data_IF_208950378788
#
_entry.id   IF_208950378788
#
_cell.length_a   1.000
_cell.length_b   1.000
_cell.length_c   1.000
_cell.angle_alpha   90.00
_cell.angle_beta   90.00
_cell.angle_gamma   90.00
#
_symmetry.space_group_name_H-M   'P 1'
#
loop_
_entity.id
_entity.type
_entity.pdbx_description
1 polymer ?
#
# COMPACT_ATOMS: atom_id res chain seq x y z
N UNK A 1 60.64 70.53 -17.63
CA UNK A 1 59.20 69.71 -17.17
C UNK A 1 58.35 69.03 -17.63
N UNK A 2 58.83 67.32 -16.69
CA UNK A 2 58.97 66.10 -17.18
C UNK A 2 57.26 65.37 -16.79
N UNK A 3 56.59 64.70 -17.76
CA UNK A 3 55.04 64.26 -17.88
C UNK A 3 56.20 62.50 -17.58
N UNK A 4 55.47 61.76 -16.84
CA UNK A 4 55.87 60.46 -16.72
C UNK A 4 54.44 59.59 -17.56
N UNK A 5 54.84 58.90 -17.85
CA UNK A 5 53.97 57.66 -18.62
C UNK A 5 53.73 56.84 -17.52
N UNK A 6 52.74 56.26 -17.56
CA UNK A 6 51.72 55.06 -16.87
C UNK A 6 51.86 54.30 -17.77
N UNK A 7 52.09 52.81 -17.13
CA UNK A 7 52.24 51.72 -18.11
C UNK A 7 50.63 51.22 -18.13
N UNK A 8 50.15 50.86 -19.07
CA UNK A 8 49.02 50.14 -19.04
C UNK A 8 48.96 48.56 -18.34
N UNK A 9 48.58 48.07 -17.65
CA UNK A 9 48.69 46.77 -17.00
C UNK A 9 47.60 46.25 -17.66
N UNK A 10 47.71 45.25 -18.59
CA UNK A 10 47.13 44.12 -19.37
C UNK A 10 46.87 43.28 -17.75
N UNK A 11 45.19 43.31 -17.58
CA UNK A 11 45.05 41.90 -16.58
C UNK A 11 44.50 40.62 -17.72
N UNK A 12 44.81 39.87 -17.45
CA UNK A 12 44.31 38.91 -18.20
C UNK A 12 43.22 38.42 -17.68
N UNK A 13 41.95 38.14 -17.89
CA UNK A 13 40.91 37.86 -17.53
C UNK A 13 40.68 35.97 -17.35
N UNK A 14 41.42 35.60 -16.66
CA UNK A 14 41.38 33.97 -16.59
C UNK A 14 39.83 33.98 -16.16
N UNK A 15 38.77 33.80 -17.17
CA UNK A 15 37.60 33.17 -17.27
C UNK A 15 37.81 31.31 -16.32
N UNK A 16 37.63 31.37 -15.32
CA UNK A 16 37.64 30.42 -14.49
C UNK A 16 36.08 29.51 -14.81
N UNK A 17 35.48 28.79 -15.71
CA UNK A 17 34.74 28.26 -15.93
C UNK A 17 34.30 27.05 -15.15
N UNK A 18 33.74 27.30 -13.98
CA UNK A 18 33.22 26.56 -12.78
C UNK A 18 32.00 25.55 -13.55
N UNK A 19 32.06 24.76 -14.20
CA UNK A 19 31.30 23.43 -14.16
C UNK A 19 30.60 22.78 -13.08
N UNK A 20 29.07 23.47 -12.75
CA UNK A 20 28.60 23.22 -11.93
C UNK A 20 27.66 21.83 -12.27
N UNK A 21 28.56 20.77 -12.02
CA UNK A 21 28.30 19.06 -11.36
C UNK A 21 27.07 19.02 -10.63
N UNK A 22 25.68 19.60 -11.53
CA UNK A 22 24.58 19.19 -10.89
C UNK A 22 24.61 17.57 -10.84
N UNK A 23 24.67 17.14 -9.62
CA UNK A 23 24.43 15.62 -9.49
C UNK A 23 22.84 15.89 -9.11
N UNK A 24 22.60 14.91 -10.10
CA UNK A 24 20.98 14.68 -10.01
C UNK A 24 20.94 13.31 -8.47
N UNK A 25 21.00 14.14 -7.34
CA UNK A 25 21.09 13.46 -5.79
C UNK A 25 19.24 12.72 -6.19
N UNK A 26 19.19 11.35 -6.66
CA UNK A 26 17.77 10.91 -6.60
C UNK A 26 17.26 10.85 -5.14
N UNK A 27 15.88 11.45 -5.31
CA UNK A 27 15.40 11.50 -3.62
C UNK A 27 15.41 10.30 -3.07
N UNK A 28 16.17 9.88 -2.20
CA UNK A 28 16.28 8.76 -1.51
C UNK A 28 15.01 8.42 -0.66
N UNK A 29 13.87 7.32 -0.80
CA UNK A 29 12.61 6.92 -0.20
C UNK A 29 13.16 6.44 0.87
N UNK A 30 13.47 7.85 2.04
CA UNK A 30 13.30 7.43 3.52
C UNK A 30 12.17 6.61 3.53
N UNK A 31 12.16 5.23 4.72
CA UNK A 31 11.15 4.81 4.61
C UNK A 31 10.30 5.04 5.79
N UNK A 32 9.22 5.29 5.73
CA UNK A 32 8.92 6.39 6.62
C UNK A 32 8.46 5.24 8.24
N UNK A 33 9.12 5.51 9.03
CA UNK A 33 8.88 5.48 10.72
C UNK A 33 7.50 5.55 10.98
N UNK A 34 6.90 4.29 11.07
CA UNK A 34 5.54 4.34 11.67
C UNK A 34 5.77 4.89 13.11
N UNK A 35 5.24 5.73 13.96
CA UNK A 35 4.78 6.28 15.46
C UNK A 35 3.71 5.68 15.79
N UNK A 36 3.82 5.89 17.01
CA UNK A 36 2.70 5.42 18.41
C UNK A 36 1.51 6.01 18.47
N UNK A 37 1.58 7.34 17.93
CA UNK A 37 0.82 8.49 17.89
C UNK A 37 0.24 8.67 16.50
N UNK A 38 -1.14 9.00 16.06
CA UNK A 38 -1.24 9.81 15.50
C UNK A 38 -1.22 11.11 15.36
N UNK A 39 -0.79 12.01 14.01
CA UNK A 39 -0.48 13.21 14.56
C UNK A 39 -1.72 14.74 14.21
N UNK A 40 -2.70 13.86 14.09
CA UNK A 40 -4.08 14.52 13.64
C UNK A 40 -5.31 13.96 14.45
N UNK A 41 -4.89 13.25 14.93
CA UNK A 41 -6.34 12.68 16.18
C UNK A 41 -7.80 11.71 15.48
N UNK A 42 -6.93 11.01 14.29
CA UNK A 42 -7.83 10.34 13.23
C UNK A 42 -8.54 9.38 14.05
N UNK A 43 -10.13 9.08 13.88
CA UNK A 43 -11.14 8.63 14.88
C UNK A 43 -11.07 7.54 14.00
N UNK A 44 -10.77 6.25 13.73
CA UNK A 44 -11.47 5.48 12.71
C UNK A 44 -12.64 4.71 13.55
N UNK A 45 -12.64 4.65 14.66
CA UNK A 45 -13.44 3.49 15.44
C UNK A 45 -15.25 3.98 14.64
N UNK A 46 -15.59 2.47 15.34
CA UNK A 46 -17.37 2.66 14.67
C UNK A 46 -17.38 1.64 13.11
N UNK A 47 -18.60 1.42 12.27
CA UNK A 47 -18.50 0.00 11.79
C UNK A 47 -18.70 1.01 10.42
N UNK A 48 -17.88 -0.03 9.68
CA UNK A 48 -18.01 -0.12 8.32
C UNK A 48 -18.53 -0.90 7.22
N UNK A 49 -19.13 -0.29 6.25
CA UNK A 49 -19.17 -1.08 5.19
C UNK A 49 -18.99 -1.12 4.04
N UNK A 50 -18.28 -2.36 3.13
CA UNK A 50 -17.76 -2.25 1.99
C UNK A 50 -18.64 -1.22 0.49
N UNK A 51 -18.19 -0.88 0.16
CA UNK A 51 -18.52 0.33 -0.79
C UNK A 51 -17.77 -0.79 -2.12
N UNK A 52 -18.66 -1.74 -2.97
CA UNK A 52 -18.34 -2.21 -3.76
C UNK A 52 -18.12 -1.15 -5.20
N UNK A 53 -18.88 -0.17 -5.65
CA UNK A 53 -18.65 0.72 -6.58
C UNK A 53 -17.90 1.60 -6.56
N UNK A 54 -16.91 1.84 -5.37
CA UNK A 54 -15.67 2.49 -5.55
C UNK A 54 -14.51 1.42 -4.74
N UNK A 55 -14.84 0.06 -4.76
CA UNK A 55 -13.46 -0.68 -4.57
C UNK A 55 -12.72 -1.18 -5.72
N UNK A 56 -11.74 -1.53 -5.32
CA UNK A 56 -10.72 -2.21 -6.94
C UNK A 56 -11.94 -3.45 -7.37
N UNK A 57 -11.88 -3.74 -8.51
CA UNK A 57 -12.37 -4.78 -9.22
C UNK A 57 -11.02 -5.90 -9.60
N UNK A 58 -10.90 -7.26 -8.90
CA UNK A 58 -9.34 -7.44 -8.89
C UNK A 58 -9.24 -7.56 -10.44
N UNK A 59 -10.00 -8.64 -11.35
CA UNK A 59 -10.07 -8.81 -12.70
C UNK A 59 -9.25 -7.54 -13.58
N UNK A 60 -10.02 -6.43 -13.14
CA UNK A 60 -9.50 -5.35 -13.69
C UNK A 60 -8.31 -5.13 -13.53
N UNK A 61 -7.95 -4.49 -11.96
CA UNK A 61 -6.99 -4.70 -11.43
C UNK A 61 -5.45 -5.32 -12.21
N UNK A 62 -5.58 -6.78 -11.76
CA UNK A 62 -4.81 -7.61 -12.52
C UNK A 62 -4.41 -7.30 -14.12
N UNK A 63 -5.54 -7.23 -14.93
CA UNK A 63 -5.54 -6.87 -16.39
C UNK A 63 -4.70 -5.61 -16.39
N UNK A 64 -5.02 -4.91 -15.78
CA UNK A 64 -4.53 -3.61 -15.77
C UNK A 64 -3.03 -3.61 -15.66
N UNK A 65 -2.53 -4.50 -14.53
CA UNK A 65 -0.97 -4.58 -14.61
C UNK A 65 -0.32 -5.30 -15.15
N UNK A 66 -1.22 -6.15 -15.78
CA UNK A 66 -0.64 -7.60 -16.68
C UNK A 66 -0.35 -6.52 -18.38
N UNK A 67 -0.70 -5.44 -18.19
CA UNK A 67 -0.84 -4.50 -19.45
C UNK A 67 0.47 -3.13 -19.38
N UNK A 68 0.17 -2.76 -18.45
CA UNK A 68 1.66 -2.05 -17.74
C UNK A 68 3.09 -2.80 -18.39
N UNK A 69 2.85 -4.16 -17.87
CA UNK A 69 3.97 -4.63 -17.24
C UNK A 69 4.80 -5.44 -19.21
N UNK A 70 3.55 -6.19 -19.72
CA UNK A 70 3.71 -5.89 -20.90
C UNK A 70 4.22 -4.66 -22.12
N UNK A 71 3.32 -3.76 -21.71
CA UNK A 71 4.26 -2.54 -21.93
C UNK A 71 6.02 -2.04 -22.24
N UNK A 72 6.07 -2.33 -20.19
CA UNK A 72 7.10 -2.43 -19.74
C UNK A 72 8.24 -2.90 -21.03
N UNK A 73 7.85 -4.51 -21.01
CA UNK A 73 8.63 -5.18 -21.15
C UNK A 73 9.10 -4.79 -22.87
N UNK A 74 7.94 -4.11 -23.71
CA UNK A 74 7.92 -3.77 -25.23
C UNK A 74 8.95 -2.75 -25.31
N UNK A 75 8.70 -1.69 -24.07
CA UNK A 75 9.82 -0.47 -24.64
C UNK A 75 11.60 -0.96 -24.26
N UNK A 76 11.54 -1.82 -23.18
CA UNK A 76 13.19 -2.48 -23.26
C UNK A 76 13.65 -3.18 -24.32
N UNK A 77 12.79 -4.05 -25.02
CA UNK A 77 13.27 -4.92 -26.13
C UNK A 77 13.35 -3.44 -27.05
N UNK A 78 12.74 -2.65 -27.19
CA UNK A 78 13.03 -1.83 -28.59
C UNK A 78 14.40 -0.48 -28.28
N UNK A 79 14.65 -0.87 -26.99
CA UNK A 79 16.16 0.28 -26.55
C UNK A 79 17.34 -0.28 -26.76
N UNK A 80 17.25 -1.77 -26.79
CA UNK A 80 18.43 -2.79 -26.76
C UNK A 80 18.24 -3.67 -28.05
N UNK A 81 19.19 -3.10 -29.18
CA UNK A 81 19.23 -4.22 -29.97
C UNK A 81 21.29 -4.48 -30.20
N UNK A 82 20.99 -5.13 -28.77
CA UNK A 82 22.31 -6.07 -28.16
C UNK A 82 22.04 -6.31 -27.07
N UNK A 83 21.81 -7.49 -26.72
CA UNK A 83 22.13 -8.75 -25.55
C UNK A 83 20.49 -9.44 -25.12
N UNK A 84 20.76 -10.38 -25.30
CA UNK A 84 19.95 -11.51 -25.07
C UNK A 84 19.81 -11.74 -23.83
N UNK A 85 18.90 -11.86 -22.68
CA UNK A 85 18.54 -12.03 -21.87
C UNK A 85 16.78 -11.77 -21.51
N UNK A 86 15.89 -12.56 -22.21
CA UNK A 86 14.78 -12.67 -21.96
C UNK A 86 14.12 -13.06 -20.40
N UNK A 87 14.03 -11.51 -19.62
CA UNK A 87 13.26 -12.44 -18.45
C UNK A 87 12.10 -12.53 -18.96
N UNK A 88 11.51 -13.97 -18.51
CA UNK A 88 9.98 -13.96 -19.06
C UNK A 88 9.28 -13.62 -18.05
N UNK A 89 8.41 -12.60 -18.40
CA UNK A 89 7.06 -12.50 -17.39
C UNK A 89 6.71 -13.64 -16.93
N UNK A 90 6.77 -14.06 -15.80
CA UNK A 90 6.58 -15.23 -15.11
C UNK A 90 4.89 -15.07 -14.37
N UNK A 91 3.76 -14.95 -15.82
CA UNK A 91 2.32 -14.32 -15.73
C UNK A 91 1.81 -15.59 -15.15
N UNK A 92 2.22 -16.72 -15.21
CA UNK A 92 1.38 -18.05 -14.73
C UNK A 92 2.57 -19.21 -14.86
N UNK A 93 2.84 -19.93 -13.68
CA UNK A 93 3.52 -20.86 -13.63
C UNK A 93 2.37 -22.07 -12.70
N UNK A 94 1.50 -22.75 -13.79
CA UNK A 94 0.62 -23.62 -13.80
C UNK A 94 0.93 -24.85 -13.64
N UNK A 95 2.19 -25.13 -12.77
CA UNK A 95 2.57 -26.43 -12.11
C UNK A 95 3.00 -26.27 -10.33
N UNK A 96 2.75 -28.01 -10.14
CA UNK A 96 2.68 -28.27 -8.63
C UNK A 96 3.74 -27.47 -7.73
N UNK A 97 4.68 -26.93 -8.15
CA UNK A 97 5.63 -26.73 -7.44
C UNK A 97 5.57 -25.10 -7.76
N UNK A 98 5.08 -24.24 -8.65
CA UNK A 98 5.26 -22.85 -8.93
C UNK A 98 5.13 -22.02 -7.91
N UNK A 99 5.92 -21.22 -7.67
CA UNK A 99 6.43 -20.77 -6.90
C UNK A 99 4.85 -19.04 -6.39
N UNK A 100 5.08 -18.18 -5.78
CA UNK A 100 4.40 -16.99 -5.96
C UNK A 100 4.52 -16.71 -7.02
N UNK A 101 3.42 -16.16 -7.88
CA UNK A 101 2.46 -15.36 -8.80
C UNK A 101 2.36 -14.33 -8.92
N UNK A 102 2.38 -13.23 -9.93
CA UNK A 102 1.37 -12.84 -9.81
C UNK A 102 -0.35 -12.42 -9.59
N UNK A 103 -0.72 -13.64 -10.18
CA UNK A 103 -1.53 -14.04 -10.00
C UNK A 103 -2.11 -14.64 -8.57
N UNK A 104 -1.05 -15.17 -7.95
CA UNK A 104 -1.37 -15.85 -6.57
C UNK A 104 -1.44 -14.70 -5.55
N UNK A 105 -0.57 -13.70 -5.49
CA UNK A 105 -0.67 -12.47 -4.95
C UNK A 105 -2.07 -11.72 -5.34
N UNK A 106 -2.47 -11.32 -6.56
CA UNK A 106 -3.77 -10.90 -6.45
C UNK A 106 -4.91 -11.48 -5.91
N UNK A 107 -4.94 -13.31 -5.86
CA UNK A 107 -6.15 -14.07 -4.99
C UNK A 107 -6.03 -13.60 -3.44
N UNK A 108 -4.57 -13.61 -3.08
CA UNK A 108 -3.97 -13.47 -1.71
C UNK A 108 -4.87 -11.99 -1.32
N UNK A 109 -4.51 -11.06 -1.93
CA UNK A 109 -4.71 -9.80 -1.83
C UNK A 109 -6.51 -9.97 -1.74
N UNK A 110 -7.15 -10.36 -2.38
CA UNK A 110 -8.70 -10.66 -2.70
C UNK A 110 -9.09 -11.46 -1.74
N UNK A 111 -8.73 -12.39 -1.02
CA UNK A 111 -8.59 -13.41 0.04
C UNK A 111 -8.84 -11.85 1.32
N UNK A 112 -7.60 -11.83 1.60
CA UNK A 112 -7.31 -11.20 3.02
C UNK A 112 -8.38 -9.86 3.53
N UNK A 113 -8.78 -9.09 1.98
CA UNK A 113 -9.78 -8.08 1.91
C UNK A 113 -10.95 -8.16 1.59
N UNK A 114 -11.80 -9.29 1.45
CA UNK A 114 -13.25 -10.01 1.30
C UNK A 114 -13.44 -9.87 2.67
N UNK A 115 -13.69 -8.20 3.30
CA UNK A 115 -14.66 -8.33 4.45
C UNK A 115 -15.86 -7.45 4.29
N UNK A 116 -17.28 -7.24 3.76
CA UNK A 116 -17.95 -6.62 3.66
C UNK A 116 -18.27 -5.92 4.72
N UNK A 117 -18.37 -6.39 5.88
CA UNK A 117 -18.53 -5.42 7.02
C UNK A 117 -16.97 -5.40 7.95
N UNK A 118 -16.95 -4.11 8.53
CA UNK A 118 -15.81 -3.92 9.81
C UNK A 118 -16.42 -3.57 10.42
N UNK A 119 -15.82 -3.78 12.18
CA UNK A 119 -16.05 -3.07 13.49
C UNK A 119 -14.75 -2.99 13.87
N UNK A 120 -14.82 -1.42 13.83
CA UNK A 120 -13.29 -0.67 14.34
C UNK A 120 -13.50 -0.11 16.08
N UNK A 121 -12.67 -0.62 16.54
CA UNK A 121 -12.40 -0.19 18.40
C UNK A 121 -11.42 0.37 18.13
N UNK A 122 -11.31 1.58 18.42
CA UNK A 122 -10.23 2.42 18.68
C UNK A 122 -10.19 3.18 20.33
N UNK A 123 -9.29 2.99 21.11
CA UNK A 123 -8.98 3.37 22.42
C UNK A 123 -7.82 4.06 22.36
N UNK A 124 -7.07 4.57 23.30
CA UNK A 124 -5.91 5.59 23.64
C UNK A 124 -4.55 4.83 22.65
N UNK A 125 -4.26 3.57 23.52
CA UNK A 125 -3.10 2.63 23.28
C UNK A 125 -3.55 1.11 22.91
N UNK A 126 -4.76 1.19 21.88
CA UNK A 126 -5.00 -0.15 21.07
C UNK A 126 -6.26 0.41 19.92
N UNK A 127 -6.34 0.26 18.70
CA UNK A 127 -6.96 0.09 17.60
C UNK A 127 -7.05 -1.72 17.38
N UNK A 128 -8.16 -2.07 17.14
CA UNK A 128 -8.83 -3.37 16.43
C UNK A 128 -9.79 -3.66 15.83
N UNK A 129 -9.25 -4.03 14.49
CA UNK A 129 -10.49 -3.70 13.38
C UNK A 129 -10.71 -5.39 13.64
N UNK A 130 -11.96 -5.34 13.87
CA UNK A 130 -12.39 -6.92 13.81
C UNK A 130 -13.28 -6.73 12.22
N UNK A 131 -12.95 -7.80 11.75
CA UNK A 131 -13.18 -8.27 9.58
C UNK A 131 -14.17 -9.50 10.54
N UNK A 132 -15.27 -9.09 9.52
CA UNK A 132 -16.26 -10.28 8.96
C UNK A 132 -15.30 -11.46 7.93
N UNK A 133 -15.50 -12.59 8.40
CA UNK A 133 -14.81 -13.93 8.07
C UNK A 133 -13.17 -13.42 7.76
N UNK A 134 -12.93 -12.70 8.29
CA UNK A 134 -11.44 -12.96 8.59
C UNK A 134 -10.86 -12.40 9.93
N UNK A 135 -9.75 -12.90 9.98
CA UNK A 135 -8.92 -12.34 11.46
C UNK A 135 -8.93 -11.05 11.99
N UNK A 136 -8.91 -10.86 13.20
CA UNK A 136 -8.72 -9.20 13.34
C UNK A 136 -7.45 -8.54 13.49
N UNK A 137 -7.60 -7.76 12.85
CA UNK A 137 -6.10 -6.56 12.91
C UNK A 137 -5.76 -5.91 14.09
N UNK A 138 -4.97 -5.96 14.76
CA UNK A 138 -4.86 -5.23 16.24
C UNK A 138 -3.00 -5.10 16.25
N UNK A 139 -3.92 -2.99 16.97
CA UNK A 139 -2.55 -2.46 16.90
C UNK A 139 -2.34 -1.98 18.41
N UNK A 140 -1.52 -2.37 19.45
CA UNK A 140 -1.24 -1.87 20.74
C UNK A 140 -0.11 -0.72 20.82
N UNK A 141 -0.05 0.39 21.11
CA UNK A 141 0.83 1.01 21.12
C UNK A 141 1.49 1.56 22.50
N UNK A 142 2.61 1.67 22.75
CA UNK A 142 3.10 1.91 23.80
C UNK A 142 3.57 3.60 23.76
N UNK A 143 3.59 4.56 24.50
CA UNK A 143 3.79 5.89 24.86
C UNK A 143 4.75 5.97 23.53
N UNK A 144 4.84 6.64 22.48
CA UNK A 144 5.67 6.86 21.46
C UNK A 144 6.37 5.68 20.54
N UNK A 145 6.04 4.50 20.57
CA UNK A 145 6.51 3.64 19.70
C UNK A 145 5.59 2.40 19.18
N UNK A 146 6.16 2.12 17.69
CA UNK A 146 5.07 1.09 17.35
C UNK A 146 5.48 -0.39 17.94
N UNK A 147 4.70 -1.16 18.39
CA UNK A 147 4.74 -2.32 18.15
C UNK A 147 5.23 -3.29 17.18
N UNK A 148 6.67 -4.51 17.75
CA UNK A 148 6.61 -5.88 16.22
C UNK A 148 6.32 -6.56 17.63
N UNK A 149 5.17 -7.74 17.22
CA UNK A 149 4.89 -8.86 17.87
C UNK A 149 5.19 -10.10 16.62
N UNK A 150 6.00 -10.28 17.29
CA UNK A 150 6.19 -12.21 16.45
C UNK A 150 4.97 -13.29 16.89
N UNK A 151 4.51 -13.64 15.95
CA UNK A 151 3.30 -14.56 15.84
C UNK A 151 3.76 -15.83 15.11
N UNK A 152 3.15 -16.91 15.57
CA UNK A 152 3.54 -17.92 14.59
C UNK A 152 3.69 -18.19 13.11
N UNK A 153 2.86 -17.09 12.42
CA UNK A 153 2.74 -16.76 11.13
C UNK A 153 3.84 -15.79 10.54
N UNK A 154 4.44 -15.22 11.23
CA UNK A 154 5.43 -14.15 11.18
C UNK A 154 5.48 -12.66 12.13
N UNK A 155 6.05 -11.73 11.37
CA UNK A 155 6.42 -10.94 12.13
C UNK A 155 5.01 -9.56 12.16
N UNK A 156 4.15 -9.19 13.25
CA UNK A 156 3.46 -8.34 12.82
C UNK A 156 3.69 -6.82 13.37
N UNK A 157 3.92 -5.52 12.69
CA UNK A 157 4.47 -4.04 13.32
C UNK A 157 3.00 -3.14 13.01
N UNK A 158 2.83 -2.79 13.53
CA UNK A 158 1.69 -1.58 13.79
C UNK A 158 2.21 -0.38 13.85
N UNK A 159 1.76 1.02 13.70
CA UNK A 159 1.66 2.28 13.53
C UNK A 159 1.25 3.28 12.63
N UNK A 160 1.18 4.58 13.05
CA UNK A 160 0.81 5.61 12.46
C UNK A 160 1.92 6.35 11.44
N UNK A 161 1.63 6.40 10.18
CA UNK A 161 2.63 7.39 9.50
C UNK A 161 1.36 8.49 9.20
N UNK A 162 1.74 9.44 9.84
CA UNK A 162 1.14 10.80 10.14
C UNK A 162 -0.36 10.55 10.49
N UNK A 163 -1.44 10.55 9.21
CA UNK A 163 -2.90 10.51 9.69
C UNK A 163 -3.03 8.96 8.86
N UNK A 164 -2.09 8.24 8.73
CA UNK A 164 -2.57 7.08 8.29
C UNK A 164 -2.44 5.83 9.49
N UNK A 165 -2.69 5.10 9.51
CA UNK A 165 -2.89 3.79 10.35
C UNK A 165 -2.30 2.61 9.66
N UNK A 166 -1.02 1.98 9.77
CA UNK A 166 -0.30 1.14 9.08
C UNK A 166 -0.06 -0.49 9.52
N UNK A 167 -0.44 -1.43 9.32
CA UNK A 167 0.09 -2.82 9.26
C UNK A 167 0.79 -2.88 8.64
N UNK A 168 1.63 -4.16 9.25
CA UNK A 168 2.94 -4.79 8.28
C UNK A 168 3.08 -5.88 8.81
N UNK A 169 2.57 -7.04 8.06
CA UNK A 169 2.80 -8.73 8.35
C UNK A 169 4.08 -9.23 7.43
N UNK A 170 5.12 -9.55 7.86
CA UNK A 170 6.23 -10.02 7.44
C UNK A 170 5.91 -11.71 7.84
N UNK A 171 5.43 -12.39 6.25
CA UNK A 171 5.62 -13.68 6.58
C UNK A 171 6.76 -14.23 5.85
N UNK A 172 6.80 -15.65 6.47
CA UNK A 172 7.67 -16.54 5.75
C UNK A 172 8.32 -16.64 4.09
N UNK A 173 9.18 -17.23 3.71
CA UNK A 173 9.35 -17.02 2.60
C UNK A 173 9.31 -15.86 1.85
N UNK A 174 10.02 -14.92 2.50
CA UNK A 174 10.06 -12.83 1.61
C UNK A 174 8.81 -12.42 1.21
N UNK A 175 7.59 -13.11 2.09
CA UNK A 175 6.29 -12.54 1.63
C UNK A 175 5.70 -11.67 2.45
N UNK A 176 5.17 -10.48 2.12
CA UNK A 176 4.75 -9.18 2.92
C UNK A 176 3.40 -8.55 2.89
N UNK A 177 2.65 -8.56 3.55
CA UNK A 177 1.16 -7.58 3.38
C UNK A 177 1.54 -6.32 4.22
N UNK A 178 0.84 -5.20 3.71
CA UNK A 178 0.96 -3.87 3.89
C UNK A 178 -0.48 -3.49 3.90
N UNK A 179 -1.43 -3.12 4.91
CA UNK A 179 -2.90 -2.42 5.05
C UNK A 179 -1.93 -1.33 5.54
N UNK A 180 -2.69 0.03 4.55
CA UNK A 180 -2.64 1.53 4.48
C UNK A 180 -4.29 1.97 4.78
N UNK A 181 -4.73 2.40 6.00
CA UNK A 181 -5.74 3.14 6.55
C UNK A 181 -5.88 4.39 6.37
N UNK A 182 -6.88 5.04 5.73
CA UNK A 182 -7.09 6.59 5.73
C UNK A 182 -8.36 6.99 5.82
N UNK A 183 -8.66 7.96 6.36
CA UNK A 183 -9.93 8.41 6.62
C UNK A 183 -9.90 9.27 5.29
N UNK A 184 -10.73 9.47 4.92
CA UNK A 184 -11.37 10.59 3.84
C UNK A 184 -12.75 10.77 3.98
N UNK A 185 -13.51 12.17 3.50
CA UNK A 185 -14.92 12.66 3.14
C UNK A 185 -15.54 12.79 4.45
N UNK A 186 -14.16 13.19 5.27
CA UNK A 186 -14.79 14.22 6.95
C UNK A 186 -15.08 13.22 8.13
N UNK A 187 -14.52 12.35 7.71
CA UNK A 187 -13.94 10.91 8.67
C UNK A 187 -15.37 9.68 7.84
N UNK A 188 -16.54 9.78 7.29
CA UNK A 188 -17.52 9.09 6.44
C UNK A 188 -17.00 8.05 5.49
N UNK A 189 -16.17 7.73 5.17
CA UNK A 189 -15.41 7.23 4.33
C UNK A 189 -13.90 6.63 4.47
N UNK A 190 -13.47 5.69 4.72
CA UNK A 190 -12.58 4.72 4.78
C UNK A 190 -12.22 4.06 4.12
N UNK A 191 -10.33 4.22 3.33
CA UNK A 191 -9.64 3.26 2.46
C UNK A 191 -8.88 2.73 3.20
N UNK A 192 -8.61 1.67 2.84
CA UNK A 192 -7.45 0.06 3.03
C UNK A 192 -6.81 -0.02 1.78
N UNK A 193 -6.01 0.72 1.53
CA UNK A 193 -5.03 -0.03 0.72
C UNK A 193 -3.98 -1.21 0.87
N UNK A 194 -4.41 -2.29 0.08
CA UNK A 194 -3.55 -3.55 0.78
C UNK A 194 -2.45 -4.11 -0.24
N UNK A 195 -1.26 -3.82 0.01
CA UNK A 195 -0.40 -4.47 -0.47
C UNK A 195 0.34 -5.59 -0.25
N UNK A 196 0.73 -6.56 -1.27
CA UNK A 196 0.97 -7.85 -1.31
C UNK A 196 2.21 -7.96 -1.88
N UNK A 197 3.62 -8.21 -1.18
CA UNK A 197 4.95 -8.66 -1.89
C UNK A 197 5.42 -10.03 -1.71
N UNK A 198 6.33 -10.20 -2.55
CA UNK A 198 7.06 -11.47 -2.33
C UNK A 198 8.57 -11.16 -3.28
N UNK A 199 9.33 -11.71 -2.44
CA UNK A 199 10.46 -11.25 -3.11
C UNK A 199 10.92 -12.33 -4.41
N UNK A 200 10.01 -13.35 -4.29
CA UNK A 200 10.25 -14.05 -5.88
C UNK A 200 9.09 -13.66 -7.10
N UNK A 201 8.64 -12.47 -6.69
CA UNK A 201 8.19 -11.60 -7.43
C UNK A 201 8.22 -10.10 -7.76
N UNK A 202 8.70 -9.75 -9.09
CA UNK A 202 9.17 -8.94 -8.94
C UNK A 202 8.20 -7.43 -9.08
N UNK A 203 6.66 -7.51 -9.06
CA UNK A 203 6.07 -6.38 -9.22
C UNK A 203 5.02 -6.76 -7.86
N UNK A 204 4.47 -5.60 -6.40
CA UNK A 204 3.91 -5.92 -5.56
C UNK A 204 2.52 -5.72 -6.24
N UNK A 205 1.89 -6.63 -5.48
CA UNK A 205 0.16 -6.09 -5.88
C UNK A 205 -0.64 -5.47 -4.96
N UNK A 206 -1.57 -4.73 -5.69
CA UNK A 206 -2.12 -3.63 -4.42
C UNK A 206 -3.95 -3.51 -4.81
N UNK A 207 -4.52 -3.62 -3.31
CA UNK A 207 -5.78 -3.49 -3.63
C UNK A 207 -6.76 -2.60 -3.25
N UNK A 208 -7.35 -1.85 -3.60
CA UNK A 208 -7.83 -0.69 -2.80
C UNK A 208 -9.00 -0.87 -2.23
N UNK A 209 -9.70 -1.34 -0.95
CA UNK A 209 -11.29 -1.12 -0.28
C UNK A 209 -11.65 0.34 -0.13
N UNK A 210 -13.04 0.71 -0.55
CA UNK A 210 -13.75 1.34 0.06
C UNK A 210 -14.82 1.22 1.07
N UNK A 211 -14.79 1.69 2.17
CA UNK A 211 -15.95 1.64 3.10
C UNK A 211 -16.60 2.87 3.32
N UNK A 212 -17.79 2.78 3.38
CA UNK A 212 -18.90 4.26 4.49
C UNK A 212 -18.89 3.65 5.51
N UNK A 213 -18.95 4.64 5.98
CA UNK A 213 -19.17 4.39 7.44
C UNK A 213 -21.06 4.00 7.52
N UNK A 214 -21.77 3.36 8.55
CA UNK A 214 -22.85 2.72 8.42
C UNK A 214 -22.99 2.87 10.20
N UNK A 215 -24.33 2.85 10.59
CA UNK A 215 -24.62 2.32 11.63
C UNK A 215 -25.84 1.04 11.89
N UNK A 216 -25.18 0.17 12.42
CA UNK A 216 -26.21 -1.19 12.42
C UNK A 216 -27.04 -1.16 13.03
N UNK A 217 -28.19 -1.58 12.55
CA UNK A 217 -29.69 -1.54 12.33
C UNK A 217 -30.41 -0.72 11.33
N UNK A 218 -29.61 -0.02 11.16
CA UNK A 218 -30.07 0.53 9.65
C UNK A 218 -29.92 0.50 8.70
N UNK A 219 -29.92 -0.49 7.96
CA UNK A 219 -29.05 -0.87 6.82
C UNK A 219 -30.73 -1.38 6.06
N UNK A 220 -31.76 -1.59 6.50
CA UNK A 220 -33.01 -2.02 5.86
C UNK A 220 -32.82 -3.55 5.22
N UNK A 221 -32.03 -4.26 5.82
CA UNK A 221 -31.77 -5.41 5.64
C UNK A 221 -31.51 -6.33 6.96
N UNK A 222 -31.77 -7.24 7.41
CA UNK A 222 -31.06 -8.64 8.32
C UNK A 222 -30.53 -9.38 7.68
N UNK A 223 -29.53 -9.64 8.13
CA UNK A 223 -28.73 -11.34 7.19
C UNK A 223 -28.35 -11.72 8.20
N UNK A 224 -29.49 -13.65 8.37
CA UNK A 224 -28.83 -14.74 9.10
C UNK A 224 -28.33 -15.61 8.68
N UNK A 225 -27.13 -16.10 8.82
CA UNK A 225 -26.24 -17.32 8.46
C UNK A 225 -27.32 -18.58 8.50
N UNK A 226 -27.40 -19.67 7.80
CA UNK A 226 -28.12 -20.28 7.17
C UNK A 226 -27.09 -21.47 7.32
N UNK A 227 -27.68 -22.95 7.52
CA UNK A 227 -27.12 -24.16 7.20
C UNK A 227 -26.64 -24.78 5.94
N UNK A 228 -27.70 -24.54 5.02
CA UNK A 228 -28.08 -24.78 3.93
C UNK A 228 -28.18 -23.87 2.60
N UNK A 229 -27.90 -22.27 3.23
CA UNK A 229 -27.43 -21.27 1.93
C UNK A 229 -26.58 -20.56 2.28
N UNK A 230 -25.93 -20.49 3.10
CA UNK A 230 -24.79 -19.78 3.83
C UNK A 230 -25.45 -18.40 4.40
N UNK A 231 -24.94 -17.08 4.11
CA UNK A 231 -25.25 -15.96 4.60
C UNK A 231 -27.00 -15.52 3.34
N UNK A 232 -27.74 -15.52 4.30
CA UNK A 232 -29.40 -15.17 3.43
C UNK A 232 -29.43 -13.54 4.41
N UNK A 233 -29.77 -12.48 3.32
CA UNK A 233 -30.17 -11.37 3.87
C UNK A 233 -31.63 -10.96 3.36
N UNK A 234 -32.29 -10.22 3.90
CA UNK A 234 -33.84 -10.33 3.68
C UNK A 234 -34.06 -8.82 3.97
N UNK A 235 -34.97 -7.97 3.20
CA UNK A 235 -35.42 -6.66 3.22
C UNK A 235 -36.55 -6.95 4.85
N UNK A 236 -36.32 -5.48 5.67
CA UNK A 236 -37.02 -5.51 6.79
C UNK A 236 -38.23 -4.62 6.11
N UNK A 237 -39.23 -4.90 5.49
CA UNK A 237 -40.59 -4.25 5.51
C UNK A 237 -40.57 -3.96 6.94
N UNK A 238 -41.02 -2.24 6.39
CA UNK A 238 -41.66 -1.27 7.47
C UNK A 238 -42.86 -1.96 6.89
#
# INVERSE_FOLDING_TARGET
MTVPHSPLKLIGLMFCSSMLLSGCSSPETKKAVLQGQDQRSVNFGGAWELDYGQSDNIQVKLDSLVRDLRRQQQRRSQGTMNQGAGGALVVSSSGPNSGPSIIGLARMSDLITRSPLLDIEQAEYKIKVKREENFALTCEFYPGQPQTIETPLGWETCGWNAHQLVFKILLPEGLSIQHVMTLGGEGERLNIATTVVSDQVSYPFTLNRVYNRYTPGNSGYSCKMTLTKGRVCTTESQ
#
